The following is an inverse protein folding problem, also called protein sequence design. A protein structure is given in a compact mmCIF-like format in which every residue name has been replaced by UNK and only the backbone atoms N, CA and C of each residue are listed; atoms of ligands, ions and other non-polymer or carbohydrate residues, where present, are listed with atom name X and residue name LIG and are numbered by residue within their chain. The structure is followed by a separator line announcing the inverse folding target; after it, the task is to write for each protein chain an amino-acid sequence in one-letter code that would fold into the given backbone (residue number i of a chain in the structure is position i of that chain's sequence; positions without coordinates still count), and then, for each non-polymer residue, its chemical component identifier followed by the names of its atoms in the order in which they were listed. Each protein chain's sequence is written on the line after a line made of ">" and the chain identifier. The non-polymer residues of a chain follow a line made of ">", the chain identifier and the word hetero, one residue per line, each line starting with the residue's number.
data_IF_489798290136
#
_entry.id   IF_489798290136
#
_cell.length_a   1.000
_cell.length_b   1.000
_cell.length_c   1.000
_cell.angle_alpha   90.00
_cell.angle_beta   90.00
_cell.angle_gamma   90.00
#
_symmetry.space_group_name_H-M   'P 1'
#
loop_
_entity.id
_entity.type
_entity.pdbx_description
1 polymer ?
#
# COMPACT_ATOMS: atom_id res chain seq x y z
N UNK A 1 29.68 0.22 35.50
CA UNK A 1 29.87 1.14 34.36
C UNK A 1 28.51 1.72 33.77
N UNK A 2 28.30 2.78 34.27
CA UNK A 2 26.68 3.18 33.74
C UNK A 2 26.52 3.19 31.63
N UNK A 3 25.91 2.58 30.90
CA UNK A 3 26.38 2.66 29.83
C UNK A 3 24.92 3.69 29.71
N UNK A 4 25.67 5.46 29.06
CA UNK A 4 24.55 6.48 28.98
C UNK A 4 24.81 6.59 27.18
N UNK A 5 24.02 5.24 26.86
CA UNK A 5 23.58 5.70 25.36
C UNK A 5 22.77 6.77 25.54
N UNK A 6 22.88 8.18 25.73
CA UNK A 6 22.14 9.18 24.94
C UNK A 6 21.78 8.44 23.37
N UNK A 7 20.84 8.60 23.47
CA UNK A 7 19.45 7.82 22.45
C UNK A 7 19.55 9.00 20.88
N UNK A 8 19.83 10.65 21.03
CA UNK A 8 19.91 11.34 20.58
C UNK A 8 21.50 11.15 19.81
N UNK A 9 22.41 10.92 20.21
CA UNK A 9 23.55 10.52 19.27
C UNK A 9 23.72 9.48 18.23
N UNK A 10 22.77 8.08 18.88
CA UNK A 10 22.86 7.28 18.20
C UNK A 10 21.95 7.19 17.10
N UNK A 11 21.16 8.00 17.13
CA UNK A 11 20.12 8.18 16.20
C UNK A 11 20.12 9.46 15.07
N UNK A 12 21.14 10.71 15.76
CA UNK A 12 21.73 11.71 15.08
C UNK A 12 22.75 10.31 13.75
N UNK A 13 23.55 9.56 14.55
CA UNK A 13 24.69 9.04 13.73
C UNK A 13 23.90 7.80 13.19
N UNK A 14 22.92 7.57 13.00
CA UNK A 14 21.88 6.41 12.30
C UNK A 14 21.41 7.35 11.21
N UNK A 15 20.92 8.28 11.37
CA UNK A 15 20.31 9.07 9.88
C UNK A 15 21.50 10.20 9.54
N UNK A 16 22.48 10.11 10.00
CA UNK A 16 23.77 10.58 8.68
C UNK A 16 24.07 8.96 8.16
N UNK A 17 24.54 8.24 8.88
CA UNK A 17 24.92 7.31 7.23
C UNK A 17 23.99 6.32 6.56
N UNK A 18 22.87 7.10 6.84
CA UNK A 18 21.72 6.45 6.26
C UNK A 18 21.59 7.68 5.01
N UNK A 19 22.04 8.93 5.30
CA UNK A 19 21.88 10.03 4.04
C UNK A 19 23.81 9.37 3.28
N UNK A 20 24.44 9.05 4.12
CA UNK A 20 25.93 9.02 3.55
C UNK A 20 25.55 7.73 2.93
N UNK A 21 25.46 6.74 2.77
CA UNK A 21 25.48 5.63 2.49
C UNK A 21 24.74 5.46 0.96
N UNK A 22 25.57 5.90 -0.36
CA UNK A 22 24.64 6.60 -1.75
C UNK A 22 24.39 4.82 -2.04
N UNK A 23 24.66 3.75 -1.53
CA UNK A 23 24.15 2.29 -2.35
C UNK A 23 22.83 2.00 -1.53
N UNK A 24 22.23 2.21 -0.53
CA UNK A 24 21.03 1.20 -0.32
C UNK A 24 19.68 2.73 0.43
N UNK A 25 18.71 2.66 -0.47
CA UNK A 25 17.58 3.67 -0.33
C UNK A 25 16.66 3.31 0.65
N UNK A 26 16.54 3.84 2.10
CA UNK A 26 16.23 3.46 2.93
C UNK A 26 14.62 3.67 2.85
N UNK A 27 14.59 4.26 1.86
CA UNK A 27 12.52 4.12 1.80
C UNK A 27 12.85 2.50 1.27
N UNK A 28 13.13 1.85 0.81
CA UNK A 28 13.06 0.66 0.35
C UNK A 28 13.10 -0.40 0.97
N UNK A 29 14.07 -0.17 2.11
CA UNK A 29 13.99 -1.00 3.02
C UNK A 29 12.73 -0.39 4.43
N UNK A 30 12.01 0.34 4.27
CA UNK A 30 11.23 0.96 5.55
C UNK A 30 9.80 0.05 5.40
N UNK A 31 9.42 0.41 3.48
CA UNK A 31 8.16 -0.31 3.23
C UNK A 31 8.16 -2.05 3.72
N UNK A 32 9.48 -2.50 3.41
CA UNK A 32 9.04 -4.22 3.80
C UNK A 32 9.39 -4.31 5.32
N UNK A 33 9.38 -3.74 6.13
CA UNK A 33 9.50 -3.74 7.67
C UNK A 33 7.99 -3.73 7.85
N UNK A 34 7.31 -2.43 7.32
CA UNK A 34 5.93 -2.54 7.36
C UNK A 34 5.15 -3.77 7.12
N UNK A 35 5.44 -4.52 6.44
CA UNK A 35 4.98 -5.70 5.56
C UNK A 35 5.16 -6.79 6.75
N UNK A 36 6.42 -6.80 7.62
CA UNK A 36 6.66 -7.92 8.46
C UNK A 36 6.50 -7.78 10.07
N UNK A 37 5.58 -6.42 10.31
CA UNK A 37 5.61 -6.57 11.57
C UNK A 37 4.89 -6.71 13.03
N UNK A 38 3.73 -7.25 12.43
CA UNK A 38 2.88 -7.59 12.74
C UNK A 38 2.35 -9.37 13.05
N UNK A 39 2.40 -10.37 13.60
CA UNK A 39 2.31 -11.12 13.89
C UNK A 39 2.73 -11.29 15.55
N UNK A 40 1.74 -11.38 16.89
CA UNK A 40 1.76 -12.12 17.88
C UNK A 40 0.35 -12.36 18.39
N UNK A 41 0.22 -13.62 18.05
CA UNK A 41 -1.10 -14.52 18.70
C UNK A 41 -0.52 -14.64 20.30
N UNK A 42 -1.21 -13.93 21.26
CA UNK A 42 -1.17 -14.11 22.61
C UNK A 42 -1.84 -15.33 23.02
N UNK A 43 -0.48 -16.42 23.47
CA UNK A 43 -1.43 -17.31 24.34
C UNK A 43 -0.44 -17.95 25.49
N UNK A 44 -0.81 -17.22 26.57
CA UNK A 44 -0.39 -17.06 28.06
C UNK A 44 -0.51 -18.22 28.48
N UNK A 45 0.32 -19.19 28.85
CA UNK A 45 0.60 -20.09 29.85
C UNK A 45 1.98 -19.73 30.86
N UNK A 46 1.67 -19.83 32.58
CA UNK A 46 2.23 -19.91 33.23
C UNK A 46 3.22 -20.76 33.84
N UNK A 47 4.02 -20.52 34.24
CA UNK A 47 4.85 -20.67 35.40
C UNK A 47 6.16 -20.47 36.17
N UNK A 48 6.80 -19.55 37.01
CA UNK A 48 7.72 -19.43 37.50
C UNK A 48 9.62 -19.79 37.10
N UNK A 49 10.45 -18.82 37.84
CA UNK A 49 11.27 -18.78 38.52
C UNK A 49 11.58 -17.67 38.96
N UNK A 50 11.97 -16.84 40.40
CA UNK A 50 12.28 -15.93 40.95
C UNK A 50 14.07 -15.49 40.20
N UNK A 51 14.42 -14.95 39.39
CA UNK A 51 15.46 -14.23 39.13
C UNK A 51 15.39 -12.66 38.66
N UNK A 52 16.32 -12.12 38.47
CA UNK A 52 16.60 -10.24 39.00
C UNK A 52 15.51 -9.81 37.69
N UNK A 53 14.51 -9.38 37.95
CA UNK A 53 13.45 -9.21 37.43
C UNK A 53 13.49 -7.34 37.03
N UNK A 54 13.87 -6.61 37.59
CA UNK A 54 13.98 -5.18 37.94
C UNK A 54 14.70 -4.69 37.03
N UNK A 55 15.90 -4.94 37.27
CA UNK A 55 17.24 -4.76 36.05
C UNK A 55 16.87 -4.65 34.99
N UNK A 56 16.43 -6.12 34.33
CA UNK A 56 16.04 -6.61 33.43
C UNK A 56 14.98 -6.00 32.27
N UNK A 57 13.84 -5.65 33.17
CA UNK A 57 12.78 -4.67 32.79
C UNK A 57 13.36 -3.43 32.69
N UNK A 58 13.76 -2.77 33.10
CA UNK A 58 14.38 -1.33 33.25
C UNK A 58 15.69 -1.02 31.88
N UNK A 59 15.99 -2.09 31.61
CA UNK A 59 16.97 -1.89 30.28
C UNK A 59 15.90 -2.32 29.43
N UNK A 60 14.83 -3.06 29.34
CA UNK A 60 14.22 -3.61 28.26
C UNK A 60 13.40 -2.27 27.81
N UNK A 61 12.92 -1.65 29.38
CA UNK A 61 11.92 -0.28 29.43
C UNK A 61 12.77 0.86 28.45
N UNK A 62 14.22 1.28 29.14
CA UNK A 62 14.93 2.25 28.30
C UNK A 62 15.12 2.06 26.80
N UNK A 63 15.38 1.07 25.91
CA UNK A 63 15.29 0.90 24.74
C UNK A 63 14.08 1.01 23.95
N UNK A 64 13.01 0.28 24.73
CA UNK A 64 11.90 0.04 23.83
C UNK A 64 10.79 1.55 24.35
N UNK A 65 11.67 2.40 25.21
CA UNK A 65 11.12 3.48 25.80
C UNK A 65 11.87 4.50 24.77
N UNK A 66 12.96 4.29 24.09
CA UNK A 66 13.63 5.32 23.01
C UNK A 66 13.08 5.21 22.36
N UNK A 67 12.65 3.96 21.55
CA UNK A 67 11.24 4.28 20.21
C UNK A 67 10.10 4.90 20.44
N UNK A 68 9.62 4.81 21.89
CA UNK A 68 8.37 4.96 21.83
C UNK A 68 8.61 5.96 22.54
N UNK A 69 9.30 6.86 23.21
CA UNK A 69 9.46 8.24 23.66
C UNK A 69 9.64 8.60 22.64
N UNK A 70 10.22 9.22 21.37
CA UNK A 70 10.30 9.50 20.09
C UNK A 70 9.41 9.89 19.52
N UNK A 71 8.13 8.33 18.95
CA UNK A 71 6.99 8.07 18.50
C UNK A 71 6.41 8.77 19.56
N UNK A 72 5.88 8.89 20.82
CA UNK A 72 5.29 9.73 21.92
C UNK A 72 5.31 11.11 21.57
N UNK A 73 6.64 11.46 21.72
CA UNK A 73 6.71 12.99 21.38
C UNK A 73 6.42 13.96 20.25
N UNK A 74 6.47 12.79 19.08
CA UNK A 74 6.53 13.52 17.61
C UNK A 74 4.85 13.29 17.08
N UNK A 75 4.10 12.22 17.50
CA UNK A 75 3.13 11.34 17.22
C UNK A 75 1.77 11.72 18.12
N UNK A 76 1.98 11.58 19.48
CA UNK A 76 1.41 11.59 20.54
C UNK A 76 0.85 12.68 21.18
N UNK A 77 -0.78 13.08 21.64
CA UNK A 77 -1.20 13.90 22.45
C UNK A 77 -1.22 13.39 24.09
N UNK A 78 -0.14 12.52 24.41
CA UNK A 78 0.43 11.93 25.58
C UNK A 78 1.59 11.83 25.75
N UNK A 79 2.62 11.90 26.61
CA UNK A 79 3.55 11.31 27.15
C UNK A 79 3.34 10.09 27.49
N UNK A 80 4.35 9.19 27.60
CA UNK A 80 3.98 7.77 28.08
C UNK A 80 4.07 7.66 29.58
N UNK A 81 4.46 9.13 30.35
CA UNK A 81 3.74 9.04 31.73
C UNK A 81 2.61 9.02 31.92
N UNK A 82 1.79 8.91 31.05
CA UNK A 82 -0.10 9.68 30.71
C UNK A 82 -0.09 10.94 30.47
N UNK A 83 1.00 12.27 31.26
CA UNK A 83 0.98 13.74 30.73
C UNK A 83 0.11 14.15 29.22
N UNK A 84 -0.55 15.25 29.65
CA UNK A 84 -0.51 15.61 27.96
C UNK A 84 0.55 16.68 27.39
N UNK A 85 0.82 16.05 26.07
CA UNK A 85 1.76 17.22 25.56
C UNK A 85 1.11 18.47 25.20
N UNK A 86 2.13 19.34 25.45
CA UNK A 86 1.62 20.68 25.39
C UNK A 86 1.15 21.11 24.19
N UNK A 87 0.14 21.66 24.02
CA UNK A 87 -0.99 22.05 22.68
C UNK A 87 -0.35 22.80 21.09
N UNK A 88 0.74 23.25 21.61
CA UNK A 88 1.11 23.97 20.34
C UNK A 88 2.46 23.55 19.90
N UNK A 89 1.98 22.21 19.45
CA UNK A 89 3.16 21.69 18.20
C UNK A 89 2.18 20.30 17.93
N UNK A 90 2.53 20.77 16.27
CA UNK A 90 1.60 20.03 15.44
C UNK A 90 2.38 18.65 15.36
N UNK A 91 1.42 17.65 15.78
CA UNK A 91 1.43 16.37 15.56
C UNK A 91 1.62 15.20 14.27
N UNK A 92 2.99 14.86 14.63
CA UNK A 92 3.29 13.50 13.54
C UNK A 92 1.94 12.72 13.43
N UNK A 93 1.64 12.41 12.11
CA UNK A 93 0.60 11.08 11.96
C UNK A 93 1.11 9.96 12.46
N UNK A 94 -0.19 8.68 12.40
CA UNK A 94 0.60 7.58 12.91
C UNK A 94 1.44 6.93 12.50
N UNK A 95 1.14 6.79 10.56
CA UNK A 95 1.85 6.56 9.48
C UNK A 95 3.79 7.23 9.42
N UNK A 96 3.87 8.10 10.32
CA UNK A 96 5.20 8.58 10.18
C UNK A 96 5.68 8.15 11.82
N UNK A 97 4.75 8.00 12.71
CA UNK A 97 5.17 6.77 13.88
C UNK A 97 5.71 5.54 13.32
N UNK A 98 4.98 4.77 12.32
CA UNK A 98 5.23 3.38 12.09
C UNK A 98 6.59 3.36 10.91
N UNK A 99 6.96 4.25 10.34
CA UNK A 99 7.86 4.69 9.89
C UNK A 99 9.40 4.64 10.58
N UNK A 100 9.18 5.70 11.65
CA UNK A 100 10.01 5.95 12.41
C UNK A 100 10.35 4.31 13.18
N UNK A 101 9.75 3.96 13.76
CA UNK A 101 9.31 2.50 14.26
C UNK A 101 10.19 1.32 13.36
N UNK A 102 9.90 1.24 11.65
CA UNK A 102 10.61 0.45 10.87
C UNK A 102 12.28 1.15 10.96
N UNK A 103 12.45 2.13 10.82
CA UNK A 103 13.68 2.56 10.66
C UNK A 103 14.78 1.91 11.88
N UNK A 104 13.82 1.97 13.33
CA UNK A 104 14.33 1.54 14.41
C UNK A 104 14.46 -0.19 14.30
N UNK A 105 13.65 -0.80 13.59
CA UNK A 105 13.95 -2.36 13.38
C UNK A 105 14.87 -2.78 12.15
N UNK A 106 15.19 -2.20 11.16
CA UNK A 106 16.62 -2.01 10.42
C UNK A 106 17.30 -2.18 11.24
N UNK A 107 17.65 -0.82 11.89
CA UNK A 107 19.11 -0.17 13.01
C UNK A 107 19.10 -1.36 13.63
N UNK A 108 18.42 -2.07 14.66
CA UNK A 108 18.77 -3.13 15.21
C UNK A 108 18.79 -4.24 14.97
N UNK A 109 18.33 -4.89 13.72
CA UNK A 109 18.35 -6.17 12.73
C UNK A 109 19.85 -5.87 12.80
N UNK A 110 20.30 -4.94 11.55
CA UNK A 110 21.24 -4.94 10.46
C UNK A 110 22.50 -4.51 10.70
N UNK A 111 22.23 -2.91 11.79
CA UNK A 111 23.58 -2.36 12.13
C UNK A 111 24.13 -3.22 13.59
N UNK A 112 22.71 -3.39 14.22
CA UNK A 112 23.47 -4.09 15.80
C UNK A 112 22.85 -5.20 15.41
N UNK A 113 23.18 -6.11 14.43
CA UNK A 113 23.30 -7.23 14.55
C UNK A 113 22.10 -8.14 15.31
N UNK A 114 21.22 -7.25 16.13
CA UNK A 114 19.83 -7.89 17.19
C UNK A 114 18.87 -8.86 16.42
N UNK A 115 19.23 -8.72 14.73
CA UNK A 115 18.00 -10.15 13.98
C UNK A 115 16.63 -9.48 14.17
N UNK A 116 15.65 -10.35 13.73
CA UNK A 116 14.52 -9.58 13.61
C UNK A 116 13.36 -10.36 14.53
N UNK A 117 13.84 -11.54 15.75
CA UNK A 117 13.33 -12.12 16.25
C UNK A 117 12.80 -10.82 17.64
N UNK A 118 10.96 -10.83 17.83
CA UNK A 118 10.73 -10.13 19.27
C UNK A 118 11.99 -10.09 20.68
N UNK A 119 12.08 -9.43 21.22
CA UNK A 119 13.05 -8.91 22.01
C UNK A 119 12.44 -10.10 23.72
N UNK A 120 13.32 -10.65 23.55
CA UNK A 120 12.93 -11.93 24.44
C UNK A 120 14.38 -11.90 25.23
N UNK A 121 14.26 -12.66 27.00
CA UNK A 121 15.19 -13.22 27.57
C UNK A 121 15.10 -15.02 26.82
N UNK A 122 16.98 -14.86 26.70
CA UNK A 122 17.06 -16.25 26.65
C UNK A 122 17.03 -17.11 27.69
N UNK A 123 16.55 -18.05 27.14
CA UNK A 123 16.37 -18.83 28.98
C UNK A 123 17.84 -19.86 29.28
N UNK A 124 18.70 -20.08 28.06
CA UNK A 124 19.96 -20.30 28.71
C UNK A 124 21.05 -19.66 28.97
N UNK A 125 21.24 -18.23 28.75
CA UNK A 125 22.00 -17.41 28.51
C UNK A 125 21.94 -16.29 29.98
N UNK A 126 20.37 -16.24 30.32
CA UNK A 126 19.49 -14.95 30.58
C UNK A 126 19.83 -13.81 29.97
N UNK A 127 20.40 -13.81 28.65
CA UNK A 127 20.36 -12.24 28.33
C UNK A 127 19.22 -11.62 27.53
N UNK A 128 18.92 -10.89 27.47
CA UNK A 128 18.30 -10.13 26.62
C UNK A 128 18.72 -10.38 25.13
N UNK A 129 17.68 -11.08 23.79
CA UNK A 129 18.65 -10.94 22.94
C UNK A 129 17.00 -10.56 22.15
N UNK A 130 17.29 -10.43 20.32
CA UNK A 130 16.18 -10.22 19.73
C UNK A 130 16.26 -8.48 19.44
N UNK A 131 15.11 -7.86 18.95
CA UNK A 131 15.28 -6.65 18.33
C UNK A 131 14.07 -5.53 19.19
N UNK A 132 14.63 -4.81 19.91
CA UNK A 132 13.74 -3.94 21.23
C UNK A 132 12.38 -3.01 20.05
N UNK A 133 12.13 -2.96 19.01
CA UNK A 133 11.66 -2.09 18.00
C UNK A 133 10.45 -3.45 17.53
N UNK A 134 10.46 -4.34 18.38
CA UNK A 134 9.92 -5.61 18.13
C UNK A 134 9.22 -6.56 18.84
N UNK A 135 9.44 -5.69 20.60
CA UNK A 135 9.04 -5.99 21.47
C UNK A 135 7.33 -5.69 21.61
N UNK A 136 6.79 -6.77 23.18
CA UNK A 136 5.55 -6.64 23.05
C UNK A 136 5.20 -5.68 23.62
N UNK A 137 6.06 -4.56 24.33
CA UNK A 137 6.08 -3.06 25.23
C UNK A 137 5.28 -2.32 23.94
N UNK A 138 6.52 -2.34 23.04
CA UNK A 138 7.01 -1.34 21.30
C UNK A 138 5.66 -1.35 20.57
N UNK A 139 4.78 -2.80 20.55
CA UNK A 139 4.09 -3.66 19.39
C UNK A 139 2.37 -2.54 20.81
N UNK A 140 2.41 -3.07 21.61
CA UNK A 140 1.14 -2.55 22.72
C UNK A 140 1.14 -0.98 22.08
N UNK A 141 2.34 -0.35 22.81
CA UNK A 141 2.16 1.11 22.87
C UNK A 141 1.73 1.43 21.70
N UNK A 142 2.56 1.18 20.28
CA UNK A 142 1.95 1.07 18.86
C UNK A 142 0.12 1.18 18.07
N UNK A 143 -0.35 0.00 18.99
CA UNK A 143 -1.79 -1.11 18.56
C UNK A 143 -2.53 0.74 19.61
N UNK A 144 -1.90 1.18 20.57
CA UNK A 144 -2.62 2.30 21.72
C UNK A 144 -2.59 3.48 20.99
N UNK A 145 -1.94 4.13 20.36
CA UNK A 145 -1.57 5.50 19.90
C UNK A 145 -2.02 5.26 18.28
N UNK A 146 -2.26 4.50 17.96
CA UNK A 146 -3.31 4.03 16.18
C UNK A 146 -4.43 4.44 16.89
N UNK A 147 -5.41 4.14 17.93
CA UNK A 147 -6.81 4.23 18.50
C UNK A 147 -6.66 5.46 18.74
N UNK A 148 -5.76 5.98 19.52
CA UNK A 148 -5.97 7.14 20.08
C UNK A 148 -5.50 8.43 18.49
N UNK A 149 -5.33 7.89 17.70
CA UNK A 149 -5.52 8.63 16.19
C UNK A 149 -6.57 8.93 15.65
N UNK A 150 -6.90 7.65 15.58
CA UNK A 150 -8.34 7.21 15.26
C UNK A 150 -9.44 7.69 15.72
N UNK A 151 -9.04 8.00 17.47
CA UNK A 151 -10.38 8.57 17.98
C UNK A 151 -9.85 10.53 17.64
N UNK A 152 -8.95 10.71 17.75
CA UNK A 152 -9.19 12.08 17.24
C UNK A 152 -8.94 12.51 15.95
N UNK A 153 -9.91 11.70 14.78
CA UNK A 153 -9.74 11.87 13.40
C UNK A 153 -8.75 11.39 12.27
N UNK A 154 -8.03 11.03 12.87
CA UNK A 154 -6.90 10.95 12.11
C UNK A 154 -7.43 9.68 11.22
N UNK A 155 -7.65 9.49 9.96
CA UNK A 155 -7.97 8.36 9.23
C UNK A 155 -6.41 7.94 8.73
N UNK A 156 -6.17 6.56 8.56
CA UNK A 156 -5.17 6.21 7.63
C UNK A 156 -5.20 6.68 6.48
N UNK A 157 -4.45 7.39 5.83
CA UNK A 157 -4.45 7.16 4.96
C UNK A 157 -3.71 6.15 4.12
N UNK A 158 -4.31 5.90 3.17
CA UNK A 158 -4.43 4.34 2.51
C UNK A 158 -4.42 3.32 2.89
N UNK A 159 -5.45 3.02 4.05
CA UNK A 159 -6.34 2.01 4.45
C UNK A 159 -7.28 1.49 3.68
N UNK A 160 -7.65 2.32 2.71
CA UNK A 160 -9.42 1.61 2.17
C UNK A 160 -8.68 1.08 0.84
N UNK A 161 -9.52 0.05 0.72
CA UNK A 161 -10.33 -0.86 -0.40
C UNK A 161 -10.47 0.08 -2.06
N UNK A 162 -9.84 0.58 -3.27
CA UNK A 162 -10.32 0.72 -3.87
C UNK A 162 -11.22 -0.90 -4.79
N UNK A 163 -12.46 -0.60 -5.21
CA UNK A 163 -13.26 -1.57 -5.22
C UNK A 163 -13.99 -1.91 -6.81
N UNK A 164 -14.25 -2.60 -7.23
CA UNK A 164 -14.61 -2.88 -8.95
C UNK A 164 -15.66 -2.43 -9.23
N UNK A 165 -16.74 -1.90 -8.23
CA UNK A 165 -17.36 -1.25 -8.29
C UNK A 165 -17.09 0.50 -8.20
N UNK A 166 -16.31 0.70 -7.66
CA UNK A 166 -15.91 2.20 -7.50
C UNK A 166 -14.60 2.33 -8.74
N UNK A 167 -14.58 1.49 -9.21
CA UNK A 167 -13.63 1.31 -10.68
C UNK A 167 -14.81 1.60 -11.88
N UNK A 168 -15.48 0.71 -11.81
CA UNK A 168 -16.75 0.60 -12.76
C UNK A 168 -17.60 2.61 -12.63
N UNK A 169 -17.54 2.69 -11.54
CA UNK A 169 -18.41 4.47 -11.61
C UNK A 169 -17.28 5.63 -12.19
N UNK A 170 -16.20 5.51 -11.96
CA UNK A 170 -14.88 5.91 -12.38
C UNK A 170 -14.92 5.83 -14.08
N UNK A 171 -14.88 4.89 -14.29
CA UNK A 171 -15.00 4.08 -15.43
C UNK A 171 -15.97 5.16 -16.30
N UNK A 172 -17.10 4.70 -15.79
CA UNK A 172 -18.25 5.85 -16.54
C UNK A 172 -18.13 6.70 -16.58
N UNK A 173 -18.16 7.47 -15.74
CA UNK A 173 -17.84 8.68 -15.51
C UNK A 173 -16.54 9.38 -16.82
N UNK A 174 -15.46 8.84 -16.04
CA UNK A 174 -14.48 9.03 -17.42
C UNK A 174 -14.46 8.86 -18.78
N UNK A 175 -15.59 7.99 -19.26
CA UNK A 175 -15.76 8.35 -20.44
C UNK A 175 -17.08 9.41 -20.79
N UNK A 176 -17.72 10.00 -19.94
CA UNK A 176 -19.19 10.29 -20.58
C UNK A 176 -18.65 11.08 -22.03
N UNK A 177 -19.51 11.21 -22.79
CA UNK A 177 -19.04 12.21 -23.65
C UNK A 177 -18.40 13.48 -24.39
N UNK A 178 -19.30 14.11 -23.40
CA UNK A 178 -18.56 15.65 -22.54
C UNK A 178 -17.08 15.67 -21.96
N UNK A 179 -16.86 14.71 -21.67
CA UNK A 179 -14.83 14.60 -21.37
C UNK A 179 -13.72 13.49 -22.45
N UNK A 180 -14.77 13.31 -23.30
CA UNK A 180 -13.99 12.74 -24.75
C UNK A 180 -13.68 13.44 -25.38
N UNK A 181 -14.44 14.58 -25.92
CA UNK A 181 -14.20 15.44 -26.87
C UNK A 181 -13.18 16.45 -27.12
N UNK A 182 -12.17 16.42 -27.43
CA UNK A 182 -11.03 17.38 -27.45
C UNK A 182 -11.25 18.84 -27.95
N UNK A 183 -12.72 19.06 -28.47
CA UNK A 183 -12.75 19.89 -28.85
C UNK A 183 -12.93 21.26 -27.91
N UNK A 184 -12.55 21.37 -26.47
CA UNK A 184 -12.36 22.02 -25.54
C UNK A 184 -10.43 22.62 -25.83
N UNK A 185 -10.52 23.28 -27.07
CA UNK A 185 -9.22 24.07 -27.12
C UNK A 185 -9.56 25.17 -25.61
N UNK A 186 -8.92 23.89 -24.88
CA UNK A 186 -8.69 25.26 -23.28
C UNK A 186 -8.15 25.94 -23.94
N UNK A 187 -9.12 27.11 -24.16
CA UNK A 187 -8.61 28.04 -24.87
C UNK A 187 -8.04 28.95 -23.67
N UNK A 188 -6.65 29.60 -23.62
CA UNK A 188 -5.91 30.02 -22.56
C UNK A 188 -6.68 31.49 -22.02
N UNK A 189 -7.83 32.12 -22.37
CA UNK A 189 -8.40 32.68 -21.45
C UNK A 189 -9.62 31.84 -20.43
N UNK A 190 -9.62 30.78 -20.29
CA UNK A 190 -10.46 30.06 -19.59
C UNK A 190 -9.73 29.39 -18.95
N UNK A 191 -9.29 29.68 -18.06
CA UNK A 191 -8.79 28.80 -16.78
C UNK A 191 -9.66 27.50 -16.48
N UNK A 192 -9.01 26.08 -16.43
CA UNK A 192 -9.93 25.42 -15.65
C UNK A 192 -10.24 25.66 -14.74
N UNK A 193 -11.35 24.93 -14.17
CA UNK A 193 -11.41 24.92 -12.47
C UNK A 193 -10.51 24.38 -12.21
N UNK A 194 -9.83 24.88 -10.89
CA UNK A 194 -8.82 24.05 -10.49
C UNK A 194 -8.66 22.76 -10.08
N UNK A 195 -8.25 21.62 -10.49
CA UNK A 195 -8.82 20.22 -10.41
C UNK A 195 -9.02 19.13 -11.46
N UNK A 196 -9.84 20.27 -12.38
CA UNK A 196 -10.42 19.28 -13.51
C UNK A 196 -9.83 18.46 -14.00
N UNK A 197 -9.70 17.33 -14.72
CA UNK A 197 -8.94 16.50 -15.57
C UNK A 197 -9.37 16.53 -16.88
N UNK A 198 -8.72 16.86 -18.12
CA UNK A 198 -9.04 16.57 -19.06
C UNK A 198 -8.68 14.77 -19.40
N UNK A 199 -9.18 14.84 -20.91
CA UNK A 199 -9.44 13.53 -21.42
C UNK A 199 -8.59 12.76 -21.52
N UNK A 200 -7.11 13.62 -21.71
CA UNK A 200 -5.95 12.57 -21.51
C UNK A 200 -5.22 11.82 -20.38
N UNK A 201 -5.58 13.05 -19.46
CA UNK A 201 -5.99 12.56 -17.81
C UNK A 201 -6.67 11.05 -17.58
N UNK A 202 -7.92 11.44 -17.62
CA UNK A 202 -8.81 10.68 -17.70
C UNK A 202 -8.34 9.38 -18.17
N UNK A 203 -8.08 9.15 -19.18
CA UNK A 203 -7.24 7.67 -20.26
C UNK A 203 -6.43 7.06 -19.15
N UNK A 204 -5.49 7.96 -18.68
CA UNK A 204 -4.20 7.83 -18.55
C UNK A 204 -4.44 7.27 -17.38
N UNK A 205 -5.07 7.77 -16.12
CA UNK A 205 -5.67 7.70 -15.07
C UNK A 205 -6.43 5.71 -14.85
N UNK A 206 -7.14 5.81 -15.91
CA UNK A 206 -7.93 4.61 -16.21
C UNK A 206 -7.30 3.24 -16.38
N UNK A 207 -6.40 3.60 -17.07
CA UNK A 207 -5.13 2.48 -17.86
C UNK A 207 -4.15 2.42 -16.07
N UNK A 208 -3.95 3.30 -15.51
CA UNK A 208 -3.04 3.30 -14.31
C UNK A 208 -4.05 2.49 -12.94
N UNK A 209 -4.91 2.73 -12.95
CA UNK A 209 -5.84 2.27 -12.19
C UNK A 209 -5.93 0.77 -12.43
N UNK A 210 -6.40 0.12 -13.48
CA UNK A 210 -6.53 -0.99 -14.00
C UNK A 210 -5.03 -2.04 -14.11
N UNK A 211 -4.12 -1.30 -14.22
CA UNK A 211 -2.80 -2.03 -14.17
C UNK A 211 -2.50 -1.81 -12.26
N UNK A 212 -2.41 -0.60 -11.68
CA UNK A 212 -2.44 -0.91 -10.39
C UNK A 212 -3.22 -2.32 -9.59
N UNK A 213 -4.58 -2.38 -9.48
CA UNK A 213 -5.86 -2.82 -8.96
C UNK A 213 -5.79 -4.75 -9.81
N UNK A 214 -5.26 -4.69 -11.73
CA UNK A 214 -5.66 -5.88 -11.60
C UNK A 214 -3.92 -6.61 -11.70
N UNK A 215 -2.74 -5.82 -11.34
CA UNK A 215 -1.67 -6.79 -11.35
C UNK A 215 -1.00 -6.62 -10.09
N UNK A 216 -1.96 -5.87 -8.72
CA UNK A 216 -1.28 -5.82 -7.73
C UNK A 216 0.20 -4.86 -7.73
N UNK A 217 -0.18 -3.84 -8.39
CA UNK A 217 1.20 -3.29 -8.88
C UNK A 217 1.27 -1.68 -7.54
N UNK A 218 2.40 -1.79 -6.91
CA UNK A 218 2.53 -0.48 -6.15
C UNK A 218 2.52 1.19 -7.14
N UNK A 219 2.42 2.04 -6.81
CA UNK A 219 2.25 3.11 -7.10
C UNK A 219 3.65 3.82 -7.97
N UNK A 220 4.48 3.56 -7.30
CA UNK A 220 5.70 3.78 -7.56
C UNK A 220 6.50 2.66 -9.09
N UNK A 221 6.02 1.56 -8.67
CA UNK A 221 6.49 0.85 -9.81
C UNK A 221 5.21 0.70 -11.23
N UNK A 222 4.41 1.22 -10.94
CA UNK A 222 3.28 1.21 -12.23
C UNK A 222 4.12 2.49 -12.67
N UNK A 223 4.59 3.76 -12.50
CA UNK A 223 4.83 4.85 -12.76
C UNK A 223 6.17 4.83 -13.41
N UNK A 224 6.88 4.07 -13.18
CA UNK A 224 8.03 3.55 -13.92
C UNK A 224 8.05 2.36 -15.11
N UNK A 225 6.92 2.44 -15.34
CA UNK A 225 6.56 1.38 -16.28
C UNK A 225 6.81 2.26 -18.17
N UNK A 226 7.18 1.95 -18.77
CA UNK A 226 7.97 1.97 -20.17
C UNK A 226 7.04 1.43 -21.38
N UNK A 227 7.10 1.84 -22.39
CA UNK A 227 6.26 1.19 -23.47
C UNK A 227 7.14 -0.47 -23.90
N UNK A 228 8.37 -0.28 -24.08
CA UNK A 228 9.27 -0.99 -24.05
C UNK A 228 8.94 -2.35 -23.32
N UNK A 229 8.37 -1.96 -22.18
CA UNK A 229 8.13 -2.90 -21.11
C UNK A 229 7.26 -4.10 -21.27
N UNK A 230 6.54 -3.54 -22.32
CA UNK A 230 4.82 -4.03 -22.55
C UNK A 230 5.03 -4.51 -24.27
N UNK A 231 4.33 -5.92 -24.11
CA UNK A 231 4.33 -6.34 -25.47
C UNK A 231 2.77 -7.19 -25.97
N UNK A 232 2.18 -6.37 -27.01
CA UNK A 232 1.25 -6.74 -27.44
C UNK A 232 1.09 -8.23 -28.50
N UNK A 233 0.21 -8.97 -28.45
CA UNK A 233 0.50 -10.45 -29.30
C UNK A 233 -1.28 -10.45 -29.24
N UNK A 234 -1.52 -10.92 -31.03
CA UNK A 234 -2.97 -11.32 -30.96
C UNK A 234 -2.92 -12.69 -31.05
N UNK A 235 -3.88 -13.42 -30.93
CA UNK A 235 -4.53 -14.87 -30.54
C UNK A 235 -4.90 -15.58 -31.71
N UNK A 236 -4.27 -15.67 -32.69
CA UNK A 236 -4.77 -16.09 -34.40
C UNK A 236 -6.50 -17.13 -33.49
N UNK A 237 -6.33 -17.93 -32.95
CA UNK A 237 -7.67 -19.00 -32.81
C UNK A 237 -8.61 -18.24 -32.33
N UNK A 238 -8.41 -17.05 -31.27
CA UNK A 238 -9.35 -16.08 -30.83
C UNK A 238 -9.76 -15.28 -31.49
N UNK A 239 -9.01 -14.35 -31.94
CA UNK A 239 -8.94 -12.86 -32.51
C UNK A 239 -8.80 -11.63 -31.54
N UNK A 240 -8.62 -12.68 -29.95
CA UNK A 240 -8.28 -11.68 -28.96
C UNK A 240 -6.98 -11.40 -28.72
N UNK A 241 -6.66 -9.84 -28.46
CA UNK A 241 -5.94 -9.34 -28.02
C UNK A 241 -5.12 -9.94 -26.59
N UNK A 242 -3.95 -10.30 -26.53
CA UNK A 242 -2.88 -10.44 -25.50
C UNK A 242 -2.20 -9.38 -25.13
N UNK A 243 -1.71 -9.16 -23.77
CA UNK A 243 -1.05 -7.90 -22.92
C UNK A 243 0.33 -8.59 -22.43
N UNK A 244 1.12 -8.62 -22.52
CA UNK A 244 2.20 -8.80 -21.46
C UNK A 244 2.72 -7.51 -21.11
N UNK A 245 3.04 -7.53 -19.91
CA UNK A 245 3.72 -6.25 -19.39
C UNK A 245 5.11 -7.65 -18.42
N UNK A 246 6.53 -6.96 -18.71
CA UNK A 246 8.01 -7.21 -17.72
C UNK A 246 8.17 -6.20 -17.03
N UNK A 247 7.93 -5.89 -15.94
CA UNK A 247 8.48 -5.48 -14.92
C UNK A 247 10.37 -5.04 -15.02
N UNK A 248 10.82 -3.76 -15.03
CA UNK A 248 11.91 -3.76 -15.25
C UNK A 248 12.67 -4.05 -13.91
N UNK A 249 11.57 -4.08 -12.64
CA UNK A 249 12.19 -3.95 -11.39
C UNK A 249 11.19 -4.06 -10.52
N UNK A 250 11.23 -5.14 -9.64
CA UNK A 250 10.14 -5.38 -8.55
C UNK A 250 10.45 -5.50 -6.96
N UNK A 251 9.98 -4.54 -6.05
CA UNK A 251 10.69 -4.33 -4.35
C UNK A 251 10.21 -5.80 -4.00
N UNK A 252 10.01 -6.68 -4.53
CA UNK A 252 9.82 -7.70 -3.55
C UNK A 252 10.35 -9.10 -4.32
N UNK A 253 11.47 -9.04 -4.97
CA UNK A 253 11.90 -10.14 -5.89
C UNK A 253 13.66 -9.23 -6.06
N UNK A 254 14.39 -9.64 -4.92
CA UNK A 254 15.65 -9.27 -5.05
C UNK A 254 16.91 -10.50 -6.13
N UNK A 255 16.10 -11.01 -6.69
CA UNK A 255 16.87 -12.37 -7.51
C UNK A 255 16.51 -12.18 -8.65
N UNK A 256 16.25 -11.09 -9.05
CA UNK A 256 15.94 -11.12 -10.65
C UNK A 256 15.32 -12.09 -11.68
N UNK A 257 14.35 -13.30 -11.57
CA UNK A 257 13.15 -13.53 -12.05
C UNK A 257 11.63 -13.20 -11.92
N UNK A 258 11.47 -11.77 -12.35
CA UNK A 258 10.21 -11.90 -12.36
C UNK A 258 9.51 -11.96 -13.61
N UNK A 259 8.43 -12.83 -13.35
CA UNK A 259 7.22 -13.17 -13.77
C UNK A 259 6.72 -12.21 -14.82
N UNK A 260 6.59 -12.60 -16.05
CA UNK A 260 5.55 -11.80 -16.86
C UNK A 260 4.19 -10.89 -16.11
N UNK A 261 3.46 -10.33 -16.19
CA UNK A 261 1.78 -9.85 -15.63
C UNK A 261 1.04 -10.21 -17.39
N UNK A 262 0.19 -11.39 -17.49
CA UNK A 262 -0.31 -11.27 -18.42
C UNK A 262 -2.05 -11.07 -18.40
N UNK A 263 -2.10 -10.21 -19.10
CA UNK A 263 -3.32 -9.86 -19.56
C UNK A 263 -4.12 -10.33 -20.75
N UNK A 264 -5.30 -10.70 -20.71
CA UNK A 264 -6.32 -11.44 -22.16
C UNK A 264 -7.47 -9.99 -21.98
N UNK A 265 -7.90 -9.72 -23.44
CA UNK A 265 -8.58 -8.73 -23.74
C UNK A 265 -10.38 -9.80 -22.98
N UNK A 266 -10.58 -8.66 -22.15
CA UNK A 266 -11.72 -9.09 -20.33
C UNK A 266 -13.05 -9.53 -21.61
N UNK A 267 -14.40 -9.63 -21.19
CA UNK A 267 -15.53 -9.42 -21.78
C UNK A 267 -15.56 -7.76 -21.34
N UNK A 268 -17.39 -7.58 -22.42
CA UNK A 268 -17.62 -6.76 -21.96
C UNK A 268 -18.24 -5.90 -20.61
N UNK A 269 -18.45 -6.98 -19.28
CA UNK A 269 -18.99 -6.56 -18.20
C UNK A 269 -17.63 -6.06 -17.22
N UNK A 270 -16.32 -6.62 -17.76
CA UNK A 270 -15.38 -6.17 -17.11
C UNK A 270 -14.69 -4.81 -17.82
N UNK A 271 -15.26 -4.46 -18.90
CA UNK A 271 -14.73 -3.51 -19.47
C UNK A 271 -14.12 -2.40 -18.22
N UNK A 272 -14.46 -1.68 -17.43
CA UNK A 272 -13.55 -1.04 -16.60
C UNK A 272 -12.51 -0.98 -16.08
N UNK A 273 -12.47 -2.49 -15.72
CA UNK A 273 -11.19 -3.11 -15.37
C UNK A 273 -10.24 -3.59 -16.54
N UNK A 274 -10.55 -3.51 -17.65
CA UNK A 274 -10.00 -4.47 -18.43
C UNK A 274 -8.21 -3.63 -19.18
N UNK A 275 -7.43 -4.44 -18.70
CA UNK A 275 -6.04 -3.53 -19.09
C UNK A 275 -5.96 -3.37 -20.14
N UNK A 276 -6.47 -4.65 -21.19
CA UNK A 276 -5.94 -4.55 -23.21
C UNK A 276 -6.68 -3.35 -23.33
N UNK A 277 -7.87 -3.31 -23.10
CA UNK A 277 -8.94 -1.96 -23.90
C UNK A 277 -8.09 -0.79 -23.13
N UNK A 278 -8.27 -0.52 -21.99
CA UNK A 278 -7.27 0.93 -21.24
C UNK A 278 -6.27 1.02 -22.10
N UNK A 279 -5.46 0.17 -22.28
CA UNK A 279 -4.00 0.02 -22.44
C UNK A 279 -3.91 0.69 -24.11
N UNK A 280 -5.16 -0.21 -25.13
CA UNK A 280 -5.15 0.54 -26.88
C UNK A 280 -6.03 1.92 -26.39
N UNK A 281 -7.16 1.97 -25.90
CA UNK A 281 -7.27 3.78 -25.82
C UNK A 281 -6.45 4.47 -25.68
N UNK A 282 -5.32 4.29 -24.22
CA UNK A 282 -4.40 5.22 -23.95
C UNK A 282 -3.48 5.50 -24.94
N UNK A 283 -2.78 4.67 -25.52
CA UNK A 283 -2.13 4.54 -26.55
C UNK A 283 -2.46 5.30 -27.97
N UNK A 284 -4.06 4.69 -28.08
CA UNK A 284 -4.51 5.90 -29.30
C UNK A 284 -4.74 7.40 -28.69
N UNK A 285 -4.64 7.74 -27.80
CA UNK A 285 -5.32 9.78 -27.53
C UNK A 285 -3.49 10.02 -27.27
N UNK A 286 -2.56 9.04 -26.55
CA UNK A 286 -1.27 9.66 -26.30
C UNK A 286 -0.34 9.93 -27.36
N UNK A 287 -0.41 9.14 -28.22
CA UNK A 287 0.14 8.74 -29.70
C UNK A 287 1.73 8.36 -29.62
N UNK A 288 1.96 7.88 -28.10
CA UNK A 288 3.44 7.61 -27.15
C UNK A 288 3.56 6.23 -27.85
N UNK A 289 5.20 6.49 -28.56
CA UNK A 289 5.48 5.26 -29.14
C UNK A 289 6.65 4.39 -28.54
N UNK A 290 7.44 5.28 -27.24
CA UNK A 290 8.34 5.38 -26.75
C UNK A 290 8.51 5.93 -24.87
N UNK A 291 9.40 5.48 -24.28
CA UNK A 291 10.17 6.35 -22.78
C UNK A 291 8.20 5.60 -21.71
N UNK A 292 8.27 6.56 -20.97
CA UNK A 292 6.96 6.06 -19.82
C UNK A 292 5.95 6.27 -20.68
N UNK A 293 5.18 5.24 -19.80
CA UNK A 293 3.77 5.43 -20.26
C UNK A 293 3.17 5.90 -19.88
N UNK A 294 3.43 6.45 -18.50
CA UNK A 294 2.93 7.23 -17.45
C UNK A 294 3.84 8.88 -17.31
N UNK A 295 3.52 9.80 -18.50
CA UNK A 295 4.31 10.87 -18.39
C UNK A 295 3.62 11.55 -17.06
N UNK A 296 4.00 13.29 -16.87
CA UNK A 296 3.70 14.10 -15.89
C UNK A 296 2.92 15.11 -16.88
N UNK A 297 1.20 14.99 -16.46
CA UNK A 297 0.34 15.89 -17.32
C UNK A 297 0.85 17.84 -16.63
N UNK A 298 0.80 17.85 -17.84
CA UNK A 298 1.00 19.83 -17.70
C UNK A 298 -0.29 20.19 -17.72
N UNK A 299 -0.46 21.73 -17.53
CA UNK A 299 -1.64 22.37 -17.40
C UNK A 299 -2.20 22.19 -18.88
N UNK A 300 -3.70 21.99 -19.08
CA UNK A 300 -4.59 22.47 -20.12
C UNK A 300 -4.79 20.70 -21.37
N UNK A 301 -4.36 19.50 -20.12
CA UNK A 301 -4.16 18.41 -19.90
C UNK A 301 -3.01 18.13 -21.44
N UNK A 302 -2.01 18.71 -21.12
CA UNK A 302 -0.78 18.11 -22.13
C UNK A 302 0.12 17.13 -21.63
N UNK A 303 0.80 16.54 -22.42
CA UNK A 303 1.60 15.36 -21.89
C UNK A 303 3.03 16.39 -22.42
N UNK A 304 4.13 15.90 -21.16
CA UNK A 304 5.17 16.59 -21.00
C UNK A 304 6.05 15.59 -22.43
N UNK A 305 6.67 16.60 -23.15
CA UNK A 305 7.51 16.15 -24.05
C UNK A 305 8.44 15.63 -23.65
N UNK A 306 9.09 15.76 -22.20
CA UNK A 306 10.30 15.34 -21.60
C UNK A 306 9.61 13.38 -21.18
N UNK A 307 11.21 12.91 -21.71
CA UNK A 307 10.44 11.71 -21.30
C UNK A 307 10.71 11.48 -19.42
N UNK A 308 9.93 11.49 -18.62
CA UNK A 308 9.96 12.06 -17.35
C UNK A 308 8.42 11.50 -16.89
N UNK A 309 8.39 10.04 -15.98
CA UNK A 309 7.32 9.80 -15.17
C UNK A 309 6.60 10.76 -14.30
N UNK A 310 5.12 11.30 -14.47
CA UNK A 310 4.59 11.33 -13.68
C UNK A 310 5.07 11.19 -12.07
N UNK A 311 4.97 12.21 -11.14
CA UNK A 311 5.30 11.78 -9.51
C UNK A 311 4.07 11.29 -9.17
N UNK A 312 4.50 10.21 -7.92
CA UNK A 312 3.23 9.88 -6.93
C UNK A 312 2.39 10.79 -6.39
N UNK A 313 2.85 11.97 -6.04
CA UNK A 313 1.97 13.26 -5.61
C UNK A 313 1.03 13.44 -6.91
N UNK A 314 1.27 13.60 -7.78
CA UNK A 314 0.89 13.86 -9.08
C UNK A 314 -0.62 13.29 -9.12
N UNK A 315 0.22 11.69 -9.50
CA UNK A 315 -1.12 11.14 -9.39
C UNK A 315 -1.91 10.76 -8.62
N UNK A 316 -1.74 10.72 -7.08
CA UNK A 316 -2.49 10.84 -6.03
C UNK A 316 -3.30 11.77 -6.16
N UNK A 317 -3.28 12.93 -6.49
CA UNK A 317 -3.97 14.35 -6.75
C UNK A 317 -5.12 14.14 -7.16
N UNK A 318 -4.52 13.87 -8.80
CA UNK A 318 -5.43 13.67 -9.99
C UNK A 318 -6.47 12.73 -9.45
N UNK A 319 -6.07 11.46 -8.58
CA UNK A 319 -6.95 10.43 -8.63
C UNK A 319 -7.90 10.73 -7.39
N UNK A 320 -7.68 11.85 -6.27
CA UNK A 320 -8.50 12.06 -5.49
C UNK A 320 -9.54 13.80 -6.11
N UNK A 321 -9.06 14.41 -6.97
CA UNK A 321 -9.65 14.85 -7.90
C UNK A 321 -10.68 14.44 -8.41
N UNK A 322 -10.56 12.75 -9.08
CA UNK A 322 -11.38 11.84 -9.94
C UNK A 322 -12.68 11.57 -9.13
N UNK A 323 -12.29 10.97 -7.44
CA UNK A 323 -13.01 10.60 -6.61
C UNK A 323 -14.15 11.97 -5.96
N UNK A 324 -13.56 13.07 -6.24
CA UNK A 324 -14.58 14.29 -5.97
C UNK A 324 -15.51 14.36 -7.39
N UNK A 325 -14.91 14.05 -8.19
CA UNK A 325 -15.64 14.50 -9.82
C UNK A 325 -17.16 13.50 -9.26
N UNK A 326 -17.13 12.09 -8.91
CA UNK A 326 -18.10 11.49 -8.60
C UNK A 326 -18.91 11.24 -7.08
N UNK A 327 -18.32 12.32 -6.39
CA UNK A 327 -18.49 12.45 -5.40
C UNK A 327 -18.42 11.61 -3.86
N UNK A 328 -16.91 11.05 -3.93
CA UNK A 328 -16.62 9.92 -3.15
C UNK A 328 -15.36 10.55 -2.27
N UNK A 329 -15.37 10.57 -0.61
CA UNK A 329 -14.30 11.05 -0.15
C UNK A 329 -13.56 9.88 -0.57
N UNK A 330 -12.08 11.36 -0.88
CA UNK A 330 -10.78 10.09 -1.06
C UNK A 330 -10.07 10.23 0.14
N UNK A 331 -10.06 11.06 1.19
CA UNK A 331 -9.27 10.83 2.28
C UNK A 331 -8.57 9.84 2.86
N UNK A 332 -9.60 8.68 3.06
CA UNK A 332 -9.58 6.97 3.25
C UNK A 332 -8.57 6.28 2.00
N UNK A 333 -8.53 6.95 1.15
CA UNK A 333 -7.90 6.42 -0.27
C UNK A 333 -6.26 6.94 -0.54
N UNK A 334 -5.46 5.66 -1.03
CA UNK A 334 -3.97 6.03 -0.94
C UNK A 334 -3.35 5.18 -2.07
N UNK A 335 -1.85 5.32 -1.88
CA UNK A 335 -1.22 4.19 -2.87
C UNK A 335 -1.78 3.08 -2.56
N UNK A 336 -1.76 2.46 -1.87
CA UNK A 336 -1.89 1.04 -1.94
C UNK A 336 -3.53 0.79 -1.95
N UNK A 337 -4.22 1.67 -2.21
CA UNK A 337 -5.74 1.35 -1.88
C UNK A 337 -5.82 0.24 -3.23
N UNK A 338 -5.78 0.80 -4.08
CA UNK A 338 -5.73 -0.34 -5.50
C UNK A 338 -5.21 -1.76 -5.54
N UNK A 339 -3.77 -1.69 -5.20
CA UNK A 339 -3.29 -3.44 -4.92
C UNK A 339 -4.33 -4.00 -3.46
N UNK A 340 -4.65 -3.25 -2.46
CA UNK A 340 -5.56 -3.89 -1.38
C UNK A 340 -6.81 -4.23 -2.00
N UNK A 341 -7.14 -3.19 -3.10
CA UNK A 341 -8.49 -3.36 -3.68
C UNK A 341 -8.42 -4.65 -5.04
N UNK A 342 -7.44 -4.78 -5.30
CA UNK A 342 -7.26 -5.87 -6.74
C UNK A 342 -7.08 -7.29 -5.86
N UNK A 343 -6.27 -7.23 -4.53
CA UNK A 343 -6.25 -8.06 -3.71
C UNK A 343 -7.51 -8.77 -3.06
N UNK A 344 -8.49 -8.40 -2.62
CA UNK A 344 -9.76 -8.37 -2.09
C UNK A 344 -10.94 -9.44 -3.41
N UNK A 345 -10.57 -8.25 -4.53
CA UNK A 345 -10.91 -8.23 -6.28
C UNK A 345 -11.09 -10.23 -6.53
N UNK A 346 -9.78 -10.22 -6.46
CA UNK A 346 -8.84 -11.78 -6.64
C UNK A 346 -9.56 -12.88 -5.77
N UNK A 347 -9.31 -12.63 -4.37
CA UNK A 347 -9.76 -13.28 -3.53
C UNK A 347 -11.60 -13.83 -3.55
N UNK A 348 -12.32 -12.55 -3.55
CA UNK A 348 -13.45 -12.47 -3.25
C UNK A 348 -14.59 -12.94 -4.54
N UNK A 349 -14.24 -11.75 -5.60
CA UNK A 349 -15.10 -11.90 -7.22
C UNK A 349 -14.38 -13.34 -7.70
N UNK A 350 -13.08 -12.92 -8.21
CA UNK A 350 -12.43 -13.62 -9.07
C UNK A 350 -12.14 -15.38 -8.08
N UNK A 351 -12.00 -15.34 -6.53
CA UNK A 351 -12.22 -17.20 -5.75
C UNK A 351 -10.82 -17.40 -6.71
N UNK A 352 -9.94 -16.82 -6.66
CA UNK A 352 -7.94 -17.45 -6.31
C UNK A 352 -8.10 -17.98 -5.52
N UNK A 353 -7.10 -19.22 -4.96
CA UNK A 353 -6.37 -19.39 -3.97
C UNK A 353 -5.30 -18.65 -4.39
N UNK A 354 -5.33 -18.52 -1.99
CA UNK A 354 -4.62 -17.65 -2.02
C UNK A 354 -3.07 -17.56 -2.42
N UNK A 355 -2.06 -18.49 -2.70
CA UNK A 355 -0.78 -19.29 -3.16
C UNK A 355 -1.11 -18.11 -4.80
N UNK A 356 -1.99 -18.45 -5.16
CA UNK A 356 -1.88 -17.80 -7.05
C UNK A 356 -2.16 -16.68 -6.99
N UNK A 357 -2.59 -15.96 -6.11
CA UNK A 357 -2.43 -14.99 -5.75
C UNK A 357 -1.22 -14.14 -5.33
N UNK A 358 -0.30 -14.61 -3.94
CA UNK A 358 0.45 -14.63 -3.75
C UNK A 358 1.64 -14.86 -4.92
N UNK A 359 1.78 -15.77 -6.10
CA UNK A 359 2.79 -15.69 -7.04
C UNK A 359 2.26 -14.26 -7.75
N UNK A 360 0.80 -14.22 -8.45
CA UNK A 360 0.71 -13.06 -9.17
C UNK A 360 1.23 -11.74 -8.50
N UNK A 361 0.95 -11.34 -7.49
CA UNK A 361 1.40 -10.09 -6.33
C UNK A 361 3.06 -10.04 -6.45
N UNK A 362 3.11 -11.36 -6.28
CA UNK A 362 4.74 -11.64 -5.83
C UNK A 362 5.18 -11.43 -4.36
N UNK A 363 4.01 -11.93 -3.63
CA UNK A 363 4.35 -12.38 -2.09
C UNK A 363 4.74 -13.74 -1.91
N UNK A 364 5.04 -13.53 -0.60
CA UNK A 364 5.92 -14.90 -0.11
C UNK A 364 4.62 -16.11 -0.16
N UNK A 365 5.21 -17.41 -0.68
CA UNK A 365 4.01 -18.18 -0.64
C UNK A 365 3.77 -19.03 0.85
N UNK A 366 5.01 -18.57 1.68
CA UNK A 366 5.15 -19.43 2.91
C UNK A 366 3.87 -18.47 3.51
N UNK A 367 2.86 -18.79 4.73
CA UNK A 367 1.89 -18.62 5.51
C UNK A 367 2.19 -17.84 6.87
N UNK A 368 3.69 -18.28 7.22
CA UNK A 368 4.38 -17.64 8.19
C UNK A 368 4.54 -16.13 7.94
N UNK A 369 4.18 -15.79 6.95
CA UNK A 369 4.34 -14.19 6.46
C UNK A 369 3.08 -13.92 6.04
N UNK A 370 2.14 -13.32 7.17
CA UNK A 370 0.86 -12.79 6.56
C UNK A 370 0.86 -11.46 6.16
N UNK A 371 1.70 -10.85 4.95
CA UNK A 371 1.60 -9.69 4.61
C UNK A 371 0.56 -9.68 3.70
N UNK A 372 -0.08 -11.21 2.87
CA UNK A 372 -1.24 -10.76 2.19
C UNK A 372 -2.42 -10.61 2.78
N UNK A 373 -2.63 -10.77 3.82
CA UNK A 373 -3.48 -10.79 4.87
C UNK A 373 -3.47 -9.03 5.11
N UNK A 374 -2.97 -8.58 4.98
CA UNK A 374 -2.86 -7.16 5.43
C UNK A 374 -3.56 -5.95 3.91
N UNK A 375 -3.58 -7.00 3.38
CA UNK A 375 -4.27 -6.62 2.19
C UNK A 375 -5.71 -7.47 1.71
N UNK A 376 -6.08 -8.19 2.17
CA UNK A 376 -7.24 -8.68 2.78
C UNK A 376 -8.07 -8.14 3.29
N UNK A 377 -7.64 -7.80 4.98
CA UNK A 377 -8.68 -7.31 5.41
C UNK A 377 -8.10 -6.10 5.74
N UNK A 378 -8.94 -5.33 6.03
CA UNK A 378 -8.74 -3.47 7.14
C UNK A 378 -9.73 -3.21 7.46
N UNK A 379 -9.99 -2.71 8.80
CA UNK A 379 -10.50 -2.13 9.58
C UNK A 379 -11.38 -1.00 9.03
N UNK A 380 -11.04 -0.06 7.78
CA UNK A 380 -11.37 0.16 7.26
C UNK A 380 -12.42 0.55 5.92
N UNK A 381 -12.17 -0.88 5.23
CA UNK A 381 -12.81 -1.57 4.23
C UNK A 381 -14.37 -1.83 4.69
N UNK A 382 -15.37 -1.57 3.62
CA UNK A 382 -16.78 -2.01 4.31
C UNK A 382 -16.85 -3.48 4.07
N UNK A 383 -17.52 -4.15 4.89
CA UNK A 383 -17.82 -5.16 5.10
C UNK A 383 -18.69 -5.61 3.91
N UNK A 384 -18.38 -6.71 3.10
CA UNK A 384 -18.93 -7.38 2.13
C UNK A 384 -20.33 -7.60 2.24
N UNK A 385 -20.53 -8.43 3.47
CA UNK A 385 -21.96 -8.85 3.83
C UNK A 385 -22.15 -8.90 5.04
N UNK A 386 -23.76 -8.53 5.18
CA UNK A 386 -23.91 -7.94 7.02
C UNK A 386 -23.44 -9.53 7.67
N UNK A 387 -23.37 -9.33 9.15
CA UNK A 387 -23.01 -10.01 10.20
C UNK A 387 -24.26 -11.04 10.07
N UNK A 388 -25.55 -10.67 9.88
CA UNK A 388 -26.70 -11.41 10.14
C UNK A 388 -26.83 -12.73 8.84
N UNK A 389 -26.27 -12.29 7.92
CA UNK A 389 -26.09 -12.93 6.74
C UNK A 389 -25.26 -14.15 6.49
N UNK A 390 -24.30 -13.99 7.65
CA UNK A 390 -22.93 -15.24 7.89
C UNK A 390 -23.77 -16.61 7.58
N UNK A 391 -24.70 -16.87 8.36
CA UNK A 391 -25.28 -17.91 8.21
C UNK A 391 -27.01 -18.20 7.63
N UNK A 392 -27.14 -17.17 6.94
CA UNK A 392 -28.26 -16.71 6.51
C UNK A 392 -29.05 -17.94 5.45
N UNK A 393 -28.66 -19.15 5.20
CA UNK A 393 -28.90 -20.01 4.24
C UNK A 393 -30.44 -19.30 3.19
N UNK A 394 -31.36 -18.80 3.81
CA UNK A 394 -32.31 -18.28 2.85
C UNK A 394 -32.12 -17.05 1.63
N UNK A 395 -30.74 -16.29 2.26
CA UNK A 395 -30.27 -15.51 1.05
C UNK A 395 -30.81 -15.64 0.07
N UNK A 396 -30.87 -14.94 -1.01
CA UNK A 396 -30.55 -14.49 -2.30
C UNK A 396 -29.37 -15.17 -3.16
N UNK A 397 -29.03 -15.85 -3.86
CA UNK A 397 -27.11 -16.46 -4.06
C UNK A 397 -26.95 -14.97 -4.60
N UNK A 398 -25.43 -14.88 -4.28
CA UNK A 398 -24.59 -14.04 -5.03
C UNK A 398 -24.93 -13.49 -6.42
N UNK A 399 -24.36 -12.56 -6.96
CA UNK A 399 -24.23 -11.87 -8.90
C UNK A 399 -23.36 -13.50 -9.20
N UNK A 400 -24.07 -14.10 -9.91
CA UNK A 400 -23.93 -15.32 -10.95
C UNK A 400 -22.65 -14.69 -11.46
N UNK A 401 -21.43 -15.58 -11.36
CA UNK A 401 -20.17 -14.81 -12.40
C UNK A 401 -20.64 -15.20 -14.08
N UNK A 402 -20.62 -13.91 -14.63
CA UNK A 402 -20.93 -13.79 -16.08
C UNK A 402 -20.27 -15.06 -16.88
N UNK A 403 -19.27 -14.99 -16.55
CA UNK A 403 -17.93 -16.30 -17.38
C UNK A 403 -18.25 -17.75 -17.43
N UNK A 404 -18.28 -17.73 -15.63
CA UNK A 404 -18.07 -18.90 -15.10
C UNK A 404 -19.04 -19.99 -14.65
N UNK A 405 -20.45 -19.09 -14.74
CA UNK A 405 -21.78 -19.31 -14.24
C UNK A 405 -21.64 -20.07 -12.59
N UNK A 406 -20.67 -19.32 -12.18
CA UNK A 406 -20.48 -19.86 -10.71
C UNK A 406 -21.28 -18.56 -9.50
N UNK A 407 -22.38 -19.19 -8.71
CA UNK A 407 -22.84 -18.84 -7.78
C UNK A 407 -22.67 -19.05 -6.71
N UNK A 408 -22.73 -18.55 -5.30
CA UNK A 408 -22.98 -19.05 -3.97
C UNK A 408 -22.58 -18.09 -2.66
N UNK A 409 -23.37 -17.80 -1.91
CA UNK A 409 -22.56 -17.19 -0.60
C UNK A 409 -23.31 -18.18 0.68
N UNK A 410 -23.30 -19.95 0.22
CA UNK A 410 -24.30 -20.64 0.88
C UNK A 410 -24.01 -21.93 0.47
N UNK A 411 -22.66 -22.65 -0.24
CA UNK A 411 -22.66 -23.32 -0.67
C UNK A 411 -21.30 -23.92 0.56
#
# INVERSE_FOLDING_TARGET
>A
MTFNISTDKAYTGLLKAITEDQQVNAADILDNLEENQDNIDLDLNHNQSSFDLLGLKEAVKEVSKGVSEKTSQECDSINLDGSPINTNVEQSTYTHGQKMRAAATFGFGRIHSLGMQAWHQSEISGQMLGNPSVSETVSSYMLSLRRRKTHAGETSTSARAVTSELLAELHHFNNQPEFQESHVHWSSSRKAPKGQLGPRARTMLNLGYNLAFCGLLRVDELLKIQMQDVTISDIAKTGKTKLILRLPFRKTSQFGDIKPFVWYEMPEQYQHICVVRAFARWILISELKEGYLFRKIRANDRLAEENEPMTSEQFLEMFRNNLLDIGVDFVPYGTHSFRRGGCQWLSVERRWPLRQICEWGGWSQEFTHLTIVKYLISWNDNPHVDRDDFFNMHRAPAVVCPVCNRSCHCA
#
